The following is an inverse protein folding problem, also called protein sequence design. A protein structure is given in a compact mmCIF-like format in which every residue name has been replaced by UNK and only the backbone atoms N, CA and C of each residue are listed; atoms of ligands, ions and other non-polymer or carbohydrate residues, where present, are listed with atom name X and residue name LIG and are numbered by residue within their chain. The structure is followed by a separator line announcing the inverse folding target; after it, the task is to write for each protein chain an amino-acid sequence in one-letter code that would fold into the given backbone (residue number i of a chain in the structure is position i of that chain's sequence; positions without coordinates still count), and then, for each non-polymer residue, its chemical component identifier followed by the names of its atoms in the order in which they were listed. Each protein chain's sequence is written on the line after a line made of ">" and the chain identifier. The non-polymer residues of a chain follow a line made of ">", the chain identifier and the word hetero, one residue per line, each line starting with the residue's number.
data_IF_049508498506
#
_entry.id   IF_049508498506
#
_cell.length_a   1.000
_cell.length_b   1.000
_cell.length_c   1.000
_cell.angle_alpha   90.00
_cell.angle_beta   90.00
_cell.angle_gamma   90.00
#
_symmetry.space_group_name_H-M   'P 1'
#
loop_
_entity.id
_entity.type
_entity.pdbx_description
1 polymer ?
#
# COMPACT_ATOMS: atom_id res chain seq x y z
N UNK A 1 1.77 22.31 -4.40
CA UNK A 1 2.43 21.13 -5.12
C UNK A 1 1.08 20.18 -5.23
N UNK A 2 0.72 19.69 -6.37
CA UNK A 2 -0.39 18.97 -6.28
C UNK A 2 0.08 17.19 -5.78
N UNK A 3 -0.90 16.51 -5.79
CA UNK A 3 -0.61 14.91 -6.02
C UNK A 3 -0.10 14.76 -6.97
N UNK A 4 -1.18 14.92 -8.16
CA UNK A 4 -0.42 14.69 -9.34
C UNK A 4 0.72 15.07 -10.02
N UNK A 5 1.46 15.69 -9.39
CA UNK A 5 3.04 16.21 -10.03
C UNK A 5 3.93 15.38 -9.05
N UNK A 6 3.25 14.61 -8.26
CA UNK A 6 4.54 13.51 -7.47
C UNK A 6 4.51 12.47 -8.50
N UNK A 7 3.56 11.65 -9.35
CA UNK A 7 3.17 10.93 -10.62
C UNK A 7 4.44 11.26 -11.46
N UNK A 8 5.51 10.20 -12.02
CA UNK A 8 6.30 9.81 -13.58
C UNK A 8 5.03 9.57 -14.68
N UNK A 9 5.32 9.54 -15.53
CA UNK A 9 4.78 9.82 -16.76
C UNK A 9 4.10 8.28 -16.95
N UNK A 10 4.32 7.25 -16.86
CA UNK A 10 3.53 5.66 -16.38
C UNK A 10 2.42 6.13 -15.48
N UNK A 11 2.50 6.43 -14.54
CA UNK A 11 1.55 6.46 -13.38
C UNK A 11 0.95 7.84 -13.71
N UNK A 12 1.18 8.29 -14.19
CA UNK A 12 0.23 9.69 -15.13
C UNK A 12 -0.54 8.81 -16.20
N UNK A 13 -0.58 8.29 -17.53
CA UNK A 13 -0.98 7.46 -18.13
C UNK A 13 -2.07 6.61 -17.86
N UNK A 14 -1.36 5.72 -16.76
CA UNK A 14 -2.28 4.73 -15.63
C UNK A 14 -3.52 5.10 -15.27
N UNK A 15 -3.62 7.05 -14.27
CA UNK A 15 -3.93 7.57 -13.92
C UNK A 15 -4.89 8.04 -15.31
N UNK A 16 -5.06 8.40 -16.47
CA UNK A 16 -6.04 8.68 -17.01
C UNK A 16 -6.94 8.14 -17.75
N UNK A 17 -6.33 6.53 -17.84
CA UNK A 17 -7.05 5.76 -18.52
C UNK A 17 -7.85 4.58 -17.03
N UNK A 18 -8.31 5.23 -16.14
CA UNK A 18 -8.94 4.95 -14.80
C UNK A 18 -10.47 6.11 -14.95
N UNK A 19 -11.32 4.99 -15.35
CA UNK A 19 -12.39 5.33 -15.76
C UNK A 19 -13.58 6.58 -14.20
N UNK A 20 -13.54 5.45 -13.53
CA UNK A 20 -14.43 5.56 -12.43
C UNK A 20 -13.42 6.55 -11.75
N UNK A 21 -13.96 7.68 -11.23
CA UNK A 21 -13.45 8.87 -9.95
C UNK A 21 -12.77 8.58 -8.81
N UNK A 22 -13.68 7.58 -8.05
CA UNK A 22 -12.96 7.03 -7.17
C UNK A 22 -11.73 6.50 -7.16
N UNK A 23 -11.62 5.26 -7.58
CA UNK A 23 -10.45 4.44 -8.25
C UNK A 23 -9.37 5.65 -8.78
N UNK A 24 -9.76 7.00 -9.88
CA UNK A 24 -8.98 7.54 -9.56
C UNK A 24 -7.71 8.44 -8.40
N UNK A 25 -9.28 8.67 -7.69
CA UNK A 25 -8.56 9.05 -6.44
C UNK A 25 -7.95 8.31 -5.37
N UNK A 26 -8.22 7.10 -5.52
CA UNK A 26 -7.58 5.82 -4.28
C UNK A 26 -5.91 5.28 -5.03
N UNK A 27 -5.88 5.30 -6.09
CA UNK A 27 -4.77 5.13 -7.45
C UNK A 27 -3.57 6.77 -6.53
N UNK A 28 -4.67 8.07 -7.06
CA UNK A 28 -3.25 9.43 -7.05
C UNK A 28 -3.19 9.09 -5.82
N UNK A 29 -3.72 8.59 -4.69
CA UNK A 29 -3.45 9.10 -3.09
C UNK A 29 -2.44 8.07 -2.64
N UNK A 30 -3.04 6.67 -3.39
CA UNK A 30 -1.91 5.67 -3.25
C UNK A 30 -0.41 5.41 -3.20
N UNK A 31 -0.68 6.22 -5.34
CA UNK A 31 1.13 6.24 -5.94
C UNK A 31 1.66 7.94 -4.89
N UNK A 32 1.11 8.71 -4.39
CA UNK A 32 1.81 9.59 -3.69
C UNK A 32 1.97 9.75 -2.37
N UNK A 33 1.16 8.62 -1.32
CA UNK A 33 1.36 8.29 -0.24
C UNK A 33 2.71 7.67 -0.63
N UNK A 34 2.71 6.64 -1.17
CA UNK A 34 4.26 5.53 -1.19
C UNK A 34 5.40 6.27 -1.65
N UNK A 35 5.00 7.14 -2.96
CA UNK A 35 6.45 8.30 -2.90
C UNK A 35 6.67 8.99 -1.82
N UNK A 36 6.10 9.85 -1.60
CA UNK A 36 6.44 10.55 -0.02
C UNK A 36 6.89 9.50 0.75
N UNK A 37 6.27 8.40 1.24
CA UNK A 37 7.08 7.45 2.35
C UNK A 37 8.47 7.12 1.78
N UNK A 38 8.29 6.10 0.57
CA UNK A 38 9.70 6.13 0.31
C UNK A 38 10.64 7.30 0.01
N UNK A 39 10.26 8.44 0.40
CA UNK A 39 11.32 9.55 -0.23
C UNK A 39 11.83 9.97 1.39
N UNK A 40 11.04 9.88 1.89
CA UNK A 40 10.96 10.26 3.40
C UNK A 40 12.50 9.70 3.88
N UNK A 41 12.27 8.01 3.78
CA UNK A 41 12.96 7.04 4.43
C UNK A 41 13.84 7.17 3.52
N UNK A 42 14.22 7.35 2.20
CA UNK A 42 15.31 7.05 1.33
C UNK A 42 16.30 8.95 1.51
N UNK A 43 15.80 10.10 1.96
CA UNK A 43 16.29 11.04 2.18
C UNK A 43 16.32 11.40 0.64
N UNK A 44 15.75 11.50 0.01
CA UNK A 44 14.69 12.04 -1.43
C UNK A 44 13.60 12.78 -1.51
N UNK A 45 13.62 13.80 -2.56
CA UNK A 45 12.08 14.16 -3.38
C UNK A 45 11.35 13.26 -3.37
N UNK A 46 9.50 12.85 -3.03
CA UNK A 46 9.02 12.29 -3.52
C UNK A 46 9.14 11.80 -5.09
N UNK A 47 8.79 12.99 -5.89
CA UNK A 47 8.98 13.11 -7.39
C UNK A 47 10.57 12.34 -7.68
N UNK A 48 11.63 12.00 -7.49
CA UNK A 48 12.08 11.43 -7.72
C UNK A 48 12.75 10.34 -7.14
N UNK A 49 11.60 9.25 -6.58
CA UNK A 49 11.32 8.01 -6.13
C UNK A 49 11.00 7.28 -7.34
N UNK A 50 12.20 6.21 -7.34
CA UNK A 50 11.87 5.35 -9.24
C UNK A 50 10.88 4.10 -8.18
N UNK A 51 9.76 3.79 -8.97
CA UNK A 51 8.95 2.57 -9.00
C UNK A 51 8.54 1.82 -9.86
N UNK A 52 9.37 0.99 -9.41
CA UNK A 52 8.71 -0.19 -10.81
C UNK A 52 7.53 -1.14 -10.06
N UNK A 53 6.93 -1.61 -10.97
CA UNK A 53 5.58 -2.49 -11.41
C UNK A 53 5.51 -3.52 -12.44
N UNK A 54 6.43 -4.00 -12.60
CA UNK A 54 6.89 -4.64 -13.83
C UNK A 54 6.57 -6.03 -13.33
N UNK A 55 5.53 -6.78 -14.06
CA UNK A 55 4.81 -8.37 -13.24
C UNK A 55 6.17 -8.78 -13.77
N UNK A 56 6.22 -10.09 -12.88
CA UNK A 56 6.93 -11.20 -13.38
C UNK A 56 6.75 -12.06 -14.25
N UNK A 57 5.26 -11.97 -13.95
CA UNK A 57 4.65 -13.04 -14.89
C UNK A 57 4.92 -12.73 -16.52
N UNK A 58 3.83 -11.72 -17.04
CA UNK A 58 3.47 -10.99 -17.97
C UNK A 58 4.82 -10.10 -18.38
N UNK A 59 5.12 -9.26 -18.01
CA UNK A 59 6.40 -7.98 -17.96
C UNK A 59 5.55 -6.83 -17.87
N UNK A 60 4.16 -6.85 -18.40
CA UNK A 60 3.42 -5.89 -18.26
C UNK A 60 3.74 -4.31 -16.87
N UNK A 61 3.46 -3.72 -17.13
CA UNK A 61 3.58 -2.52 -15.84
C UNK A 61 1.74 -2.62 -15.14
N UNK A 62 1.92 -3.74 -14.20
CA UNK A 62 0.49 -3.72 -13.11
C UNK A 62 1.49 -4.36 -12.29
N UNK A 63 2.24 -5.06 -11.71
CA UNK A 63 2.89 -5.55 -10.86
C UNK A 63 2.69 -5.21 -9.26
N UNK A 64 2.85 -5.85 -8.15
CA UNK A 64 3.07 -5.11 -6.82
C UNK A 64 4.64 -3.98 -7.12
N UNK A 65 4.48 -2.69 -6.18
CA UNK A 65 5.67 -1.65 -6.22
C UNK A 65 6.70 -2.53 -6.21
N UNK A 66 7.86 -1.94 -6.42
CA UNK A 66 9.14 -2.42 -6.15
C UNK A 66 10.12 -1.29 -6.25
N UNK A 67 11.08 -0.79 -5.56
CA UNK A 67 12.49 0.29 -4.79
C UNK A 67 13.38 -0.51 -5.96
N UNK A 68 13.63 -0.01 -6.67
CA UNK A 68 14.57 -0.49 -7.46
C UNK A 68 16.28 0.30 -6.45
N UNK A 69 17.00 -0.90 -6.39
CA UNK A 69 18.39 -0.44 -6.03
C UNK A 69 18.52 -0.08 -4.56
N UNK A 70 17.49 -0.66 -3.80
CA UNK A 70 17.08 -0.54 -2.34
C UNK A 70 16.74 -2.26 -1.96
N UNK A 71 16.95 -2.02 -0.40
CA UNK A 71 16.12 -3.54 0.48
C UNK A 71 14.95 -2.90 0.84
N UNK A 72 14.24 -1.89 0.64
CA UNK A 72 12.65 -1.13 0.82
C UNK A 72 11.99 -2.09 0.17
N UNK A 73 10.99 -3.16 1.32
CA UNK A 73 9.77 -3.40 0.68
C UNK A 73 8.69 -2.93 0.97
N UNK A 74 7.95 -2.88 -0.30
CA UNK A 74 6.60 -1.71 -0.32
C UNK A 74 5.42 -2.37 -0.50
N UNK A 75 4.61 -2.13 0.48
CA UNK A 75 2.82 -2.72 -0.12
C UNK A 75 1.89 -1.50 -0.40
N UNK A 76 0.69 -1.91 -0.93
CA UNK A 76 -0.27 -0.61 -1.50
C UNK A 76 -1.77 -1.73 -1.13
N UNK A 77 -2.81 -0.79 -0.23
CA UNK A 77 -3.90 -1.45 -0.14
C UNK A 77 -5.33 -0.58 -0.56
N UNK A 78 -5.91 -1.00 -1.06
CA UNK A 78 -7.12 0.21 -0.99
C UNK A 78 -8.59 -0.29 -0.95
N UNK A 79 -9.55 0.19 -0.15
CA UNK A 79 -10.94 -0.08 0.19
C UNK A 79 -11.47 0.76 0.40
N UNK A 80 -13.26 1.11 -0.27
CA UNK A 80 -13.91 2.13 -0.13
C UNK A 80 -13.26 3.62 -0.52
N UNK A 81 -13.38 4.25 0.85
CA UNK A 81 -12.43 5.16 0.64
C UNK A 81 -10.96 5.47 1.40
N UNK A 82 -10.22 4.26 2.16
CA UNK A 82 -9.41 4.29 2.42
C UNK A 82 -8.13 3.64 1.58
N UNK A 83 -7.04 4.34 2.19
CA UNK A 83 -5.77 3.80 1.47
C UNK A 83 -4.79 3.62 2.09
N UNK A 84 -4.28 2.55 1.84
CA UNK A 84 -3.13 1.83 3.31
C UNK A 84 -1.78 1.82 2.25
N UNK A 85 -0.75 1.94 2.54
CA UNK A 85 0.74 2.21 3.02
C UNK A 85 1.27 1.43 3.52
N UNK A 86 1.99 0.59 3.52
CA UNK A 86 3.24 0.11 4.18
C UNK A 86 4.77 -0.40 3.42
N UNK A 87 5.68 -0.26 4.64
CA UNK A 87 7.05 -0.20 4.01
C UNK A 87 8.21 -0.54 5.09
N UNK A 88 9.04 -1.30 4.83
CA UNK A 88 9.82 -1.88 5.72
C UNK A 88 11.19 -2.26 5.18
N UNK A 89 12.26 -1.83 5.37
CA UNK A 89 14.05 -1.94 5.76
C UNK A 89 14.15 -3.64 5.94
N UNK A 90 14.62 -4.63 4.72
CA UNK A 90 15.02 -5.52 4.99
C UNK A 90 14.19 -6.67 5.95
N UNK A 91 12.54 -6.11 5.56
CA UNK A 91 11.74 -7.07 5.97
C UNK A 91 10.36 -7.82 4.98
N UNK A 92 9.75 -8.75 5.02
CA UNK A 92 9.16 -8.59 3.95
C UNK A 92 7.62 -8.19 4.76
N UNK A 93 6.90 -7.47 3.71
CA UNK A 93 5.22 -6.66 3.87
C UNK A 93 4.49 -6.78 2.94
N UNK A 94 3.46 -7.09 3.80
CA UNK A 94 2.10 -6.77 2.79
C UNK A 94 1.30 -6.21 3.95
N UNK A 95 0.27 -5.07 3.19
CA UNK A 95 -0.39 -4.38 3.84
C UNK A 95 -2.40 -4.93 2.79
N UNK A 96 -3.26 -5.05 3.59
CA UNK A 96 -4.46 -5.20 3.38
C UNK A 96 -5.06 -4.23 4.08
N UNK A 97 -6.87 -3.64 3.09
CA UNK A 97 -7.43 -3.11 3.72
C UNK A 97 -9.02 -3.66 3.13
N UNK A 98 -9.83 -3.64 3.79
CA UNK A 98 -11.29 -4.05 3.31
C UNK A 98 -12.36 -3.13 4.27
N UNK A 99 -13.27 -2.98 3.05
CA UNK A 99 -14.62 -1.99 4.20
C UNK A 99 -15.69 -3.34 4.59
N UNK A 100 -15.66 -2.94 5.60
CA UNK A 100 -16.93 -3.95 6.04
C UNK A 100 -18.43 -4.07 5.66
N UNK A 101 -18.98 -4.35 4.87
CA UNK A 101 -20.26 -3.75 4.13
C UNK A 101 -20.82 -5.11 3.90
N UNK A 102 -22.04 -5.59 5.12
CA UNK A 102 -23.14 -6.59 5.02
C UNK A 102 -22.24 -8.25 5.13
N UNK A 103 -21.20 -8.51 5.32
CA UNK A 103 -20.31 -9.47 5.38
C UNK A 103 -19.90 -9.81 7.03
N UNK A 104 -19.65 -10.88 7.80
CA UNK A 104 -19.39 -11.19 9.04
C UNK A 104 -17.79 -11.00 9.21
N UNK A 105 -17.13 -10.31 9.94
CA UNK A 105 -15.90 -8.93 10.52
C UNK A 105 -14.73 -10.21 10.35
N UNK A 106 -15.30 -11.34 10.71
CA UNK A 106 -14.29 -12.63 11.01
C UNK A 106 -14.29 -13.08 9.51
N UNK A 107 -15.21 -13.16 8.16
CA UNK A 107 -14.96 -13.72 7.07
C UNK A 107 -13.78 -12.40 6.64
N UNK A 108 -13.86 -11.11 6.76
CA UNK A 108 -13.50 -10.21 6.33
C UNK A 108 -11.83 -10.25 7.14
N UNK A 109 -11.76 -10.74 8.06
CA UNK A 109 -10.63 -10.83 8.66
C UNK A 109 -9.35 -11.74 8.07
N UNK A 110 -9.66 -12.99 7.88
CA UNK A 110 -9.24 -13.94 7.12
C UNK A 110 -9.47 -13.36 6.01
N UNK A 111 -10.00 -12.74 4.85
CA UNK A 111 -9.40 -12.72 3.57
C UNK A 111 -8.27 -11.43 4.08
N UNK A 112 -8.47 -10.42 4.37
CA UNK A 112 -7.47 -9.88 4.54
C UNK A 112 -5.73 -9.91 5.42
N UNK A 113 -5.85 -10.68 5.78
CA UNK A 113 -5.00 -11.65 6.81
C UNK A 113 -4.40 -12.71 5.13
N UNK A 114 -4.92 -13.38 4.35
CA UNK A 114 -4.53 -13.67 3.40
C UNK A 114 -3.90 -12.92 2.43
N UNK A 115 -4.45 -11.78 1.88
CA UNK A 115 -4.54 -10.90 0.93
C UNK A 115 -3.13 -10.29 1.59
N UNK A 116 -2.73 -9.66 2.76
CA UNK A 116 -1.45 -9.16 2.96
C UNK A 116 -0.53 -9.80 2.93
N UNK A 117 -0.61 -11.55 3.34
CA UNK A 117 0.59 -12.36 3.15
C UNK A 117 1.04 -12.57 1.89
N UNK A 118 -0.32 -12.69 0.87
CA UNK A 118 0.06 -12.77 -0.26
C UNK A 118 1.03 -11.78 -1.06
N UNK A 119 0.65 -10.57 -0.98
CA UNK A 119 1.31 -9.61 -0.75
C UNK A 119 2.56 -9.47 -0.20
N UNK A 120 3.42 -9.49 0.80
CA UNK A 120 4.26 -9.81 1.51
C UNK A 120 5.01 -10.77 0.83
N UNK A 121 4.97 -12.09 0.72
CA UNK A 121 5.45 -13.25 -0.14
C UNK A 121 4.56 -14.43 0.27
N UNK A 122 3.93 -14.66 -1.49
CA UNK A 122 3.28 -15.79 -2.17
C UNK A 122 3.79 -17.32 -1.20
N UNK A 123 2.87 -17.88 -0.58
CA UNK A 123 3.66 -19.26 -0.37
C UNK A 123 4.27 -18.85 0.95
N UNK A 124 4.41 -18.45 1.84
CA UNK A 124 5.10 -18.03 3.27
C UNK A 124 3.86 -17.54 4.26
N UNK A 125 4.03 -18.05 5.35
CA UNK A 125 2.92 -18.31 6.73
C UNK A 125 3.88 -17.08 7.25
N UNK A 126 3.70 -15.61 7.24
CA UNK A 126 3.91 -14.91 7.74
C UNK A 126 3.04 -14.45 9.11
N UNK A 127 3.59 -14.01 9.75
CA UNK A 127 2.98 -13.64 11.39
C UNK A 127 2.05 -12.06 10.67
N UNK A 128 0.70 -12.14 10.92
CA UNK A 128 -0.36 -10.68 10.74
C UNK A 128 -0.85 -10.02 11.93
N UNK A 129 -0.79 -8.71 11.28
CA UNK A 129 -1.16 -7.85 12.60
C UNK A 129 -2.11 -7.00 12.27
N UNK A 130 -3.30 -6.69 13.40
CA UNK A 130 -4.38 -5.91 12.85
C UNK A 130 -4.17 -5.02 13.36
N UNK A 131 -3.83 -3.89 11.91
CA UNK A 131 -3.48 -2.50 12.65
C UNK A 131 -4.88 -1.38 12.55
N UNK A 132 -4.91 -0.53 14.03
CA UNK A 132 -6.43 0.11 13.64
C UNK A 132 -6.36 0.91 12.49
N UNK A 133 -7.90 1.42 11.95
CA UNK A 133 -8.19 2.25 11.00
C UNK A 133 -8.20 3.86 11.52
N UNK A 134 -8.24 4.32 10.58
CA UNK A 134 -8.69 5.58 10.92
C UNK A 134 -10.34 5.87 10.75
N UNK A 135 -10.70 5.10 10.90
CA UNK A 135 -12.44 5.09 10.05
C UNK A 135 -13.08 3.81 10.84
N UNK A 136 -13.95 3.86 11.39
CA UNK A 136 -15.13 2.76 11.32
C UNK A 136 -15.51 2.14 10.06
N UNK A 137 -15.37 0.67 10.69
CA UNK A 137 -16.25 0.02 9.58
C UNK A 137 -15.26 -0.52 8.30
N UNK A 138 -13.58 -0.60 8.94
CA UNK A 138 -12.90 -0.62 7.77
C UNK A 138 -11.69 -2.07 9.26
N UNK A 139 -11.33 -2.79 8.03
CA UNK A 139 -10.60 -3.70 8.95
C UNK A 139 -8.68 -3.63 8.02
N UNK A 140 -7.73 -3.22 8.60
CA UNK A 140 -6.49 -3.20 8.19
C UNK A 140 -5.97 -4.09 8.51
N UNK A 141 -5.39 -5.00 7.79
CA UNK A 141 -4.12 -6.25 8.19
C UNK A 141 -2.71 -5.94 7.81
N UNK A 142 -1.86 -6.10 8.62
CA UNK A 142 -0.62 -6.54 7.83
C UNK A 142 0.48 -7.62 8.18
N UNK A 143 0.72 -8.08 7.03
CA UNK A 143 1.62 -9.04 7.70
C UNK A 143 3.37 -9.06 7.59
N UNK A 144 3.89 -10.01 8.06
CA UNK A 144 5.45 -9.67 8.26
C UNK A 144 6.32 -10.68 8.99
N UNK A 145 7.36 -10.41 8.09
CA UNK A 145 8.62 -11.66 9.42
C UNK A 145 9.33 -10.78 10.27
N UNK A 146 9.16 -8.87 10.47
CA UNK A 146 9.39 -8.17 11.25
C UNK A 146 9.32 -8.50 12.93
N UNK A 147 10.03 -8.88 13.59
CA UNK A 147 9.77 -8.91 14.96
C UNK A 147 8.56 -8.06 15.84
N UNK A 148 7.86 -8.62 16.58
CA UNK A 148 6.60 -7.47 17.13
C UNK A 148 7.30 -6.46 17.77
N UNK A 149 8.70 -6.32 18.37
CA UNK A 149 8.76 -5.00 19.07
C UNK A 149 9.11 -4.04 17.82
N UNK A 150 9.13 -4.32 16.56
CA UNK A 150 8.80 -3.51 15.08
C UNK A 150 8.02 -3.11 15.03
N UNK A 151 7.34 -3.90 14.71
CA UNK A 151 5.56 -3.69 14.58
C UNK A 151 4.82 -2.47 15.46
N UNK A 152 5.42 -2.80 16.76
CA UNK A 152 4.66 -1.94 18.06
C UNK A 152 4.79 -0.19 17.86
N UNK A 153 6.02 -0.50 17.08
CA UNK A 153 6.23 1.43 16.74
C UNK A 153 5.91 1.84 15.77
N UNK A 154 5.12 1.16 15.01
CA UNK A 154 4.15 1.48 13.53
C UNK A 154 3.74 3.20 14.03
N UNK A 155 4.02 4.07 13.22
CA UNK A 155 3.56 5.48 12.73
C UNK A 155 2.05 5.47 11.73
N UNK A 156 0.76 5.61 12.12
CA UNK A 156 -0.07 6.27 11.25
C UNK A 156 -0.20 7.27 10.62
N UNK A 157 -0.13 7.81 9.81
CA UNK A 157 -0.01 8.71 9.04
C UNK A 157 -1.30 8.84 8.36
N UNK A 158 -2.48 9.49 9.04
CA UNK A 158 -3.65 9.73 8.44
C UNK A 158 -3.95 11.65 7.93
N UNK A 159 -4.17 11.53 6.49
CA UNK A 159 -4.56 12.59 6.11
C UNK A 159 -5.89 12.60 5.69
N UNK A 160 -7.20 13.41 6.43
CA UNK A 160 -8.08 13.86 5.72
C UNK A 160 -8.07 14.28 4.13
N UNK A 161 -8.94 13.41 3.51
CA UNK A 161 -8.97 13.75 1.98
C UNK A 161 -9.76 15.23 2.01
N UNK A 162 -9.24 16.47 1.95
CA UNK A 162 -9.96 17.69 2.05
C UNK A 162 -10.49 17.90 0.71
N UNK A 163 -11.97 17.95 0.66
CA UNK A 163 -12.52 18.08 -0.66
C UNK A 163 -12.24 19.73 -0.90
#
# INVERSE_FOLDING_TARGET
>A
MTLASLLNSRERARLDRIVAEADRGRFLLGAALLRRMVGAHLGIEPENVKIDRTCITCGEWHGQPAIPGSDLQVSVAHSGTLVAVAIAAGYRIGIDVEQVRGRPAQEIRRWTAAEARFKADPGTDLAVYDVPAPQAGYLVTLATDAPSSVVSGLTQLSAPLRS
#
